data_IF_169981367634
#
_entry.id   IF_169981367634
#
_cell.length_a   1.000
_cell.length_b   1.000
_cell.length_c   1.000
_cell.angle_alpha   90.00
_cell.angle_beta   90.00
_cell.angle_gamma   90.00
#
_symmetry.space_group_name_H-M   'P 1'
#
loop_
_entity.id
_entity.type
_entity.pdbx_description
1 polymer ?
#
# COMPACT_ATOMS: atom_id res chain seq x y z
N UNK A 1 -9.98 -26.68 16.72
CA UNK A 1 -10.49 -26.62 15.51
C UNK A 1 -11.70 -25.58 15.43
N UNK A 2 -12.37 -25.37 16.19
CA UNK A 2 -13.48 -24.06 15.94
C UNK A 2 -13.29 -22.97 15.58
N UNK A 3 -12.10 -22.53 16.17
CA UNK A 3 -11.41 -21.07 15.57
C UNK A 3 -11.03 -20.97 13.85
N UNK A 4 -10.74 -21.55 13.39
CA UNK A 4 -10.62 -22.11 12.06
C UNK A 4 -11.88 -21.77 11.04
N UNK A 5 -12.38 -23.40 11.57
CA UNK A 5 -14.00 -23.27 10.71
C UNK A 5 -14.69 -21.63 11.42
N UNK A 6 -14.86 -20.82 12.04
CA UNK A 6 -15.31 -20.16 12.59
C UNK A 6 -14.72 -18.71 11.62
N UNK A 7 -13.28 -19.15 11.57
CA UNK A 7 -12.57 -17.94 10.33
C UNK A 7 -12.81 -18.13 9.09
N UNK A 8 -12.71 -19.12 8.17
CA UNK A 8 -13.09 -19.65 7.12
C UNK A 8 -14.39 -19.08 7.09
N UNK A 9 -15.88 -19.81 7.73
CA UNK A 9 -17.19 -18.82 7.70
C UNK A 9 -17.38 -17.74 7.39
N UNK A 10 -16.26 -16.65 8.35
CA UNK A 10 -16.64 -15.35 8.44
C UNK A 10 -15.71 -15.07 6.67
N UNK A 11 -14.92 -15.56 6.14
CA UNK A 11 -14.35 -15.22 5.11
C UNK A 11 -15.28 -15.79 3.97
N UNK A 12 -16.33 -17.38 4.12
CA UNK A 12 -17.26 -17.41 3.09
C UNK A 12 -18.34 -16.28 3.00
N UNK A 13 -18.46 -15.53 4.01
CA UNK A 13 -19.85 -14.67 4.22
C UNK A 13 -18.96 -13.43 3.63
N UNK A 14 -17.69 -13.20 3.31
CA UNK A 14 -17.17 -12.31 2.56
C UNK A 14 -17.09 -11.38 3.65
N UNK A 15 -17.12 -11.54 5.23
CA UNK A 15 -16.97 -10.58 6.53
C UNK A 15 -15.66 -10.22 6.85
N UNK A 16 -14.73 -9.68 5.73
CA UNK A 16 -12.84 -9.66 5.65
C UNK A 16 -12.63 -9.18 6.87
N UNK A 17 -13.37 -8.40 7.11
CA UNK A 17 -12.84 -7.18 8.65
C UNK A 17 -13.05 -8.27 9.68
N UNK A 18 -13.75 -8.94 9.77
CA UNK A 18 -14.13 -9.36 11.33
C UNK A 18 -13.10 -10.82 11.37
N UNK A 19 -13.13 -11.28 9.78
CA UNK A 19 -11.89 -12.58 9.70
C UNK A 19 -10.71 -12.17 9.96
N UNK A 20 -10.32 -10.80 9.73
CA UNK A 20 -8.93 -10.11 9.49
C UNK A 20 -8.41 -10.23 11.47
N UNK A 21 -9.58 -9.37 11.74
CA UNK A 21 -9.33 -9.26 13.12
C UNK A 21 -9.05 -10.55 14.16
N UNK A 22 -10.28 -11.65 13.64
CA UNK A 22 -9.85 -13.20 14.60
C UNK A 22 -8.67 -13.46 14.37
N UNK A 23 -7.72 -13.35 12.64
CA UNK A 23 -6.64 -13.85 12.32
C UNK A 23 -5.82 -13.06 12.97
N UNK A 24 -5.56 -11.91 13.41
CA UNK A 24 -4.45 -11.05 13.83
C UNK A 24 -4.57 -11.10 15.31
N UNK A 25 -5.68 -11.62 15.75
CA UNK A 25 -5.21 -11.71 17.31
C UNK A 25 -4.52 -12.97 17.66
N UNK A 26 -4.93 -14.03 16.84
CA UNK A 26 -4.47 -15.30 16.87
C UNK A 26 -3.00 -15.15 16.86
N UNK A 27 -2.32 -14.22 16.08
CA UNK A 27 -1.27 -14.34 15.16
C UNK A 27 -0.20 -13.16 16.38
N UNK A 28 -0.79 -12.79 17.07
CA UNK A 28 -0.09 -11.76 18.46
C UNK A 28 0.09 -12.76 19.41
N UNK A 29 -0.59 -13.93 19.64
CA UNK A 29 -0.33 -14.66 20.63
C UNK A 29 1.27 -15.37 20.51
N UNK A 30 2.43 -15.56 21.52
CA UNK A 30 3.41 -16.36 21.54
C UNK A 30 3.79 -17.16 21.38
N UNK A 31 3.04 -17.76 21.22
CA UNK A 31 2.74 -19.70 21.16
C UNK A 31 2.67 -20.24 19.90
N UNK A 32 2.74 -19.52 18.50
CA UNK A 32 2.16 -19.95 17.21
C UNK A 32 3.71 -20.07 16.51
N UNK A 33 4.12 -20.99 16.15
CA UNK A 33 5.03 -21.80 15.18
C UNK A 33 4.80 -22.61 13.98
N UNK A 34 5.39 -22.64 13.32
CA UNK A 34 5.21 -23.70 11.89
C UNK A 34 4.20 -23.74 10.95
N UNK A 35 3.49 -24.90 10.91
CA UNK A 35 2.07 -24.49 9.99
C UNK A 35 0.82 -23.98 10.20
N UNK A 36 0.24 -23.87 11.61
CA UNK A 36 -0.73 -23.20 12.12
C UNK A 36 0.23 -21.23 11.45
N UNK A 37 0.91 -21.04 11.96
CA UNK A 37 1.25 -19.42 11.43
C UNK A 37 1.04 -19.26 9.90
N UNK A 38 1.37 -20.33 9.24
CA UNK A 38 1.26 -20.28 7.71
C UNK A 38 -0.41 -20.20 7.12
N UNK A 39 -0.61 -21.55 7.96
CA UNK A 39 -1.85 -21.00 7.71
C UNK A 39 -3.00 -19.80 8.00
N UNK A 40 -2.43 -19.13 9.14
CA UNK A 40 -3.32 -18.26 9.53
C UNK A 40 -2.41 -16.56 8.91
N UNK A 41 -1.70 -16.54 8.18
CA UNK A 41 -0.99 -15.60 7.01
C UNK A 41 -1.37 -15.66 5.68
N UNK A 42 -1.93 -16.88 5.28
CA UNK A 42 -2.24 -17.39 4.24
C UNK A 42 -4.03 -17.11 4.37
N UNK A 43 -4.91 -17.18 4.99
CA UNK A 43 -6.09 -16.26 5.43
C UNK A 43 -5.90 -14.75 5.57
N UNK A 44 -5.04 -14.39 6.21
CA UNK A 44 -4.95 -12.66 6.54
C UNK A 44 -4.84 -11.80 5.56
N UNK A 45 -4.01 -12.58 4.29
CA UNK A 45 -3.56 -12.39 3.10
C UNK A 45 -5.12 -11.99 2.17
N UNK A 46 -5.87 -13.53 2.54
CA UNK A 46 -7.14 -13.38 1.63
C UNK A 46 -7.95 -12.10 2.20
N UNK A 47 -7.53 -12.08 3.50
CA UNK A 47 -8.83 -10.87 4.22
C UNK A 47 -8.31 -9.80 3.73
N UNK A 48 -7.24 -9.54 3.68
CA UNK A 48 -6.44 -8.04 3.60
C UNK A 48 -7.21 -7.82 1.87
N UNK A 49 -6.68 -8.55 1.21
CA UNK A 49 -7.36 -8.53 -0.46
C UNK A 49 -9.06 -8.07 -0.38
N UNK A 50 -9.58 -8.94 0.32
CA UNK A 50 -11.00 -8.76 0.36
C UNK A 50 -11.02 -7.04 0.69
N UNK A 51 -10.37 -6.53 1.90
CA UNK A 51 -10.49 -5.48 2.51
C UNK A 51 -9.84 -4.10 1.09
N UNK A 52 -9.13 -4.64 -0.19
CA UNK A 52 -8.58 -3.89 -0.58
C UNK A 52 -6.84 -3.19 -0.31
N UNK A 53 -6.78 -3.71 0.97
CA UNK A 53 -4.89 -2.99 1.22
C UNK A 53 -3.98 -4.02 0.71
N UNK A 54 -3.82 -4.06 -0.23
CA UNK A 54 -3.08 -5.15 -0.83
C UNK A 54 -1.25 -4.54 -0.60
N UNK A 55 -1.12 -3.44 0.10
CA UNK A 55 0.06 -2.93 0.46
C UNK A 55 0.21 -4.14 1.83
N UNK A 56 -0.46 -3.74 2.62
CA UNK A 56 -0.40 -4.69 3.88
C UNK A 56 -0.59 -6.08 3.61
N UNK A 57 -1.23 -7.14 2.48
CA UNK A 57 -1.01 -7.84 2.34
C UNK A 57 0.24 -8.72 1.77
N UNK A 58 0.61 -7.92 0.94
CA UNK A 58 2.11 -7.82 0.57
C UNK A 58 3.33 -8.60 2.00
N UNK A 59 3.07 -7.57 3.02
CA UNK A 59 3.96 -7.90 4.22
C UNK A 59 3.70 -9.35 4.46
N UNK A 60 2.64 -9.25 4.72
CA UNK A 60 2.46 -10.71 5.44
C UNK A 60 2.38 -11.95 4.33
N UNK A 61 2.76 -12.12 2.82
CA UNK A 61 2.95 -12.77 2.14
C UNK A 61 4.57 -12.73 1.94
N UNK A 62 5.29 -11.96 2.43
CA UNK A 62 6.52 -11.99 2.67
C UNK A 62 6.49 -12.73 4.05
N UNK A 63 6.26 -12.95 5.12
CA UNK A 63 5.86 -13.70 6.07
C UNK A 63 5.59 -14.93 6.07
N UNK A 64 4.79 -15.07 5.16
CA UNK A 64 4.04 -16.42 4.82
C UNK A 64 5.27 -17.38 4.22
N UNK A 65 6.06 -16.71 3.22
CA UNK A 65 6.81 -17.08 2.42
C UNK A 65 8.33 -17.94 3.25
N UNK A 66 8.53 -16.55 4.23
CA UNK A 66 9.72 -17.09 5.66
C UNK A 66 9.33 -18.62 5.93
N UNK A 67 7.32 -18.47 6.82
CA UNK A 67 7.34 -19.72 7.26
C UNK A 67 7.15 -21.01 6.80
N UNK A 68 6.36 -20.70 5.26
CA UNK A 68 6.13 -21.94 4.77
C UNK A 68 7.01 -22.04 3.55
N UNK A 69 7.91 -21.54 3.16
CA UNK A 69 8.27 -21.21 1.77
C UNK A 69 7.58 -21.76 0.69
N UNK A 70 8.23 -22.17 -0.38
CA UNK A 70 7.43 -22.06 -2.00
C UNK A 70 6.82 -23.14 -1.69
N UNK A 71 4.95 -23.21 -1.36
CA UNK A 71 4.23 -23.93 -1.23
C UNK A 71 3.05 -23.63 -2.49
N UNK A 72 2.19 -24.38 -2.92
CA UNK A 72 1.36 -24.24 -3.29
C UNK A 72 0.08 -23.01 -2.79
N UNK A 73 0.20 -22.78 -2.07
CA UNK A 73 -0.57 -21.77 -1.03
C UNK A 73 0.44 -20.25 -1.19
N UNK A 74 1.12 -20.32 -1.07
CA UNK A 74 2.27 -19.28 -1.35
C UNK A 74 2.13 -18.84 -3.13
N UNK A 75 1.97 -19.85 -4.04
CA UNK A 75 2.09 -19.25 -5.17
C UNK A 75 0.47 -18.81 -5.53
N UNK A 76 -0.51 -19.51 -4.94
CA UNK A 76 -2.17 -18.54 -5.48
C UNK A 76 -2.01 -17.46 -4.68
N UNK A 77 -1.61 -17.16 -3.62
CA UNK A 77 -1.24 -15.61 -3.10
C UNK A 77 0.21 -14.83 -4.27
N UNK A 78 0.66 -14.96 -4.61
CA UNK A 78 1.84 -14.10 -5.20
C UNK A 78 0.87 -14.37 -6.83
N UNK A 79 0.25 -15.70 -7.80
CA UNK A 79 -0.49 -15.18 -8.62
C UNK A 79 -1.68 -13.98 -8.54
N UNK A 80 -2.00 -13.96 -7.32
CA UNK A 80 -3.64 -13.30 -7.03
C UNK A 80 -2.56 -11.92 -6.99
N UNK A 81 -1.41 -11.62 -6.47
CA UNK A 81 -0.69 -9.99 -6.27
C UNK A 81 -0.54 -10.12 -7.74
N UNK A 82 0.21 -10.70 -8.80
CA UNK A 82 0.69 -10.15 -9.93
C UNK A 82 -0.53 -10.01 -10.84
N UNK A 83 -2.18 -10.59 -10.45
CA UNK A 83 -3.23 -9.99 -11.24
C UNK A 83 -3.50 -8.86 -10.38
N UNK A 84 -3.27 -8.57 -9.40
CA UNK A 84 -3.99 -7.10 -8.92
C UNK A 84 -2.86 -6.50 -9.31
N UNK A 85 -1.59 -6.47 -9.73
CA UNK A 85 -0.40 -5.57 -10.19
C UNK A 85 -0.86 -5.47 -12.34
N UNK A 86 -1.69 -5.96 -12.88
CA UNK A 86 -1.95 -6.06 -14.03
C UNK A 86 -1.07 -6.69 -14.77
N UNK A 87 0.30 -7.38 -14.12
CA UNK A 87 0.51 -8.78 -14.98
C UNK A 87 0.10 -9.98 -14.94
N UNK A 88 -1.20 -9.97 -15.92
CA UNK A 88 -1.92 -11.45 -16.11
C UNK A 88 -0.83 -12.61 -16.80
N UNK A 89 0.25 -12.08 -17.29
CA UNK A 89 1.07 -13.46 -17.96
C UNK A 89 1.82 -13.60 -16.81
N UNK A 90 2.62 -13.06 -15.62
CA UNK A 90 2.86 -13.40 -14.90
C UNK A 90 2.53 -14.52 -14.04
N UNK A 91 1.62 -13.67 -13.39
CA UNK A 91 -0.18 -14.87 -13.09
C UNK A 91 -0.29 -16.30 -13.53
N UNK A 92 -0.32 -15.74 -15.25
CA UNK A 92 -0.34 -17.43 -15.68
C UNK A 92 1.09 -18.35 -15.35
N UNK A 93 2.10 -17.75 -15.54
CA UNK A 93 3.13 -18.60 -15.37
C UNK A 93 3.28 -19.03 -13.89
N UNK A 94 2.60 -18.19 -13.00
CA UNK A 94 2.88 -18.71 -11.35
C UNK A 94 1.42 -19.47 -11.12
N UNK A 95 0.42 -19.68 -11.50
CA UNK A 95 -0.89 -20.77 -11.80
C UNK A 95 -0.36 -21.65 -12.46
N UNK A 96 0.40 -22.51 -13.80
CA UNK A 96 0.92 -23.06 -14.62
C UNK A 96 1.93 -23.57 -13.78
N UNK A 97 3.03 -23.14 -12.92
CA UNK A 97 3.50 -23.98 -11.50
C UNK A 97 3.14 -24.33 -10.56
N UNK A 98 1.95 -24.03 -10.54
CA UNK A 98 1.09 -24.75 -9.24
C UNK A 98 0.41 -26.04 -9.61
N UNK A 99 0.01 -26.17 -11.20
CA UNK A 99 -0.44 -27.62 -11.70
C UNK A 99 0.60 -28.51 -11.73
N UNK A 100 1.78 -27.97 -11.76
CA UNK A 100 3.11 -28.78 -11.85
C UNK A 100 3.85 -29.21 -10.63
N UNK A 101 2.77 -28.57 -9.42
CA UNK A 101 3.07 -29.38 -8.05
C UNK A 101 1.84 -30.24 -7.48
N UNK A 102 1.15 -29.77 -8.10
CA UNK A 102 -0.41 -30.68 -7.78
C UNK A 102 -1.22 -30.68 -9.04
N UNK A 103 -1.21 -31.72 -9.97
CA UNK A 103 -1.30 -31.64 -11.01
C UNK A 103 -3.04 -31.90 -11.22
N UNK A 104 -4.06 -32.44 -9.81
CA UNK A 104 -5.34 -32.63 -9.74
C UNK A 104 -5.69 -31.10 -9.00
N UNK A 105 -5.35 -30.25 -9.24
CA UNK A 105 -5.90 -28.91 -9.23
C UNK A 105 -6.97 -28.36 -10.01
N UNK A 106 -7.83 -28.95 -10.47
CA UNK A 106 -8.70 -28.58 -11.61
C UNK A 106 -9.47 -27.21 -11.48
N UNK A 107 -9.36 -26.71 -9.98
CA UNK A 107 -9.72 -24.92 -9.65
C UNK A 107 -8.76 -24.14 -10.30
N UNK A 108 -7.32 -24.42 -10.50
CA UNK A 108 -6.24 -23.98 -11.37
C UNK A 108 -6.20 -24.00 -12.64
N UNK A 109 -6.34 -24.91 -13.06
CA UNK A 109 -6.53 -25.43 -14.60
C UNK A 109 -8.09 -24.19 -14.98
N UNK A 110 -9.29 -24.17 -14.56
CA UNK A 110 -10.34 -23.83 -14.45
C UNK A 110 -9.53 -21.89 -14.86
N UNK A 111 -8.68 -21.43 -13.82
CA UNK A 111 -8.53 -19.67 -13.63
C UNK A 111 -7.53 -19.80 -14.66
N UNK A 112 -6.45 -20.81 -15.24
CA UNK A 112 -5.33 -20.67 -16.28
C UNK A 112 -6.47 -20.37 -17.79
N UNK A 113 -7.35 -21.52 -17.66
CA UNK A 113 -8.20 -20.94 -18.90
C UNK A 113 -9.32 -19.40 -19.17
N UNK A 114 -9.69 -18.96 -17.89
CA UNK A 114 -10.37 -17.98 -17.50
C UNK A 114 -9.24 -17.03 -18.09
N UNK A 115 -8.31 -17.20 -17.32
CA UNK A 115 -7.01 -15.59 -17.43
C UNK A 115 -6.55 -15.78 -19.09
N UNK A 116 -6.70 -16.70 -19.61
CA UNK A 116 -5.87 -17.24 -21.23
C UNK A 116 -7.44 -16.87 -22.19
N UNK A 117 -8.25 -16.76 -21.95
CA UNK A 117 -9.77 -16.16 -22.61
C UNK A 117 -9.76 -14.62 -23.13
N UNK A 118 -9.90 -14.18 -21.37
CA UNK A 118 -10.49 -12.66 -21.18
C UNK A 118 -9.18 -12.33 -19.82
N UNK A 119 -7.84 -11.71 -20.39
CA UNK A 119 -7.26 -11.60 -19.38
C UNK A 119 -7.25 -10.48 -18.47
N UNK A 120 -7.30 -9.43 -19.23
CA UNK A 120 -8.11 -8.14 -18.44
C UNK A 120 -9.25 -8.41 -17.66
N UNK A 121 -10.34 -8.49 -18.64
CA UNK A 121 -11.98 -9.05 -17.79
C UNK A 121 -11.44 -9.87 -16.19
N UNK A 122 -10.70 -10.86 -16.72
CA UNK A 122 -11.10 -11.50 -15.18
C UNK A 122 -10.03 -10.85 -14.03
N UNK A 123 -8.66 -10.20 -14.71
CA UNK A 123 -8.55 -9.49 -13.59
C UNK A 123 -9.29 -8.07 -13.02
N UNK A 124 -10.32 -7.95 -13.48
CA UNK A 124 -11.01 -6.91 -13.13
C UNK A 124 -12.55 -7.31 -12.35
N UNK A 125 -12.48 -8.73 -12.46
CA UNK A 125 -13.30 -9.79 -12.10
C UNK A 125 -12.70 -9.93 -10.59
N UNK A 126 -11.14 -10.50 -10.60
CA UNK A 126 -10.58 -10.86 -9.37
C UNK A 126 -10.93 -9.76 -8.35
N UNK A 127 -10.52 -8.44 -8.15
CA UNK A 127 -10.77 -7.38 -7.95
C UNK A 127 -11.85 -7.14 -6.79
N UNK A 128 -13.17 -7.77 -7.82
CA UNK A 128 -14.19 -7.69 -6.80
C UNK A 128 -14.24 -8.89 -5.44
N UNK A 129 -15.18 -8.27 -4.71
CA UNK A 129 -15.20 -9.01 -3.26
C UNK A 129 -15.83 -10.59 -3.54
N UNK A 130 -16.38 -10.49 -4.79
CA UNK A 130 -16.73 -12.03 -5.39
C UNK A 130 -16.16 -12.70 -6.03
N UNK A 131 -15.03 -12.23 -6.85
CA UNK A 131 -14.23 -13.05 -7.43
C UNK A 131 -12.20 -13.63 -6.34
N UNK A 132 -12.67 -13.04 -5.49
CA UNK A 132 -11.51 -13.62 -4.22
C UNK A 132 -11.80 -14.78 -3.92
N UNK A 133 -13.27 -15.06 -3.77
CA UNK A 133 -13.62 -16.30 -3.53
C UNK A 133 -13.91 -17.73 -4.42
N UNK A 134 -13.81 -17.06 -5.86
CA UNK A 134 -13.45 -17.80 -6.87
C UNK A 134 -12.25 -17.76 -6.97
N UNK A 135 -10.93 -17.31 -6.46
CA UNK A 135 -9.62 -17.14 -6.75
C UNK A 135 -9.29 -18.52 -6.26
N UNK A 136 -9.53 -18.50 -4.70
CA UNK A 136 -8.64 -19.47 -3.81
C UNK A 136 -9.49 -20.68 -3.44
N UNK A 137 -8.85 -21.78 -3.66
CA UNK A 137 -8.87 -22.93 -2.84
C UNK A 137 -9.61 -22.88 -1.77
N UNK A 138 -10.81 -24.04 -1.39
CA UNK A 138 -11.30 -24.02 -0.59
C UNK A 138 -12.59 -23.02 -0.07
N UNK A 139 -12.31 -21.88 -0.52
CA UNK A 139 -13.25 -20.81 0.22
C UNK A 139 -14.86 -20.17 -0.98
N UNK A 140 -14.71 -20.83 -2.33
CA UNK A 140 -16.13 -21.27 -2.63
C UNK A 140 -17.14 -21.56 -1.68
N UNK A 141 -18.47 -20.93 -1.53
CA UNK A 141 -19.55 -21.47 -0.46
C UNK A 141 -20.33 -22.65 -1.14
N UNK A 142 -20.17 -23.65 -0.96
CA UNK A 142 -20.87 -24.94 -1.69
C UNK A 142 -22.10 -24.32 -2.06
N UNK A 143 -22.43 -24.71 -3.25
CA UNK A 143 -23.54 -24.31 -4.51
C UNK A 143 -24.88 -24.78 -3.39
N UNK A 144 -25.04 -25.86 -2.89
CA UNK A 144 -26.09 -26.04 -2.19
C UNK A 144 -26.87 -25.17 -0.99
N UNK A 145 -25.78 -24.36 -0.27
CA UNK A 145 -25.66 -23.07 0.72
C UNK A 145 -26.54 -21.94 -0.27
N UNK A 146 -25.62 -21.58 -1.26
CA UNK A 146 -26.65 -20.63 -1.95
C UNK A 146 -28.21 -20.76 -2.24
N UNK A 147 -28.85 -22.04 -2.50
CA UNK A 147 -29.69 -22.26 -2.88
C UNK A 147 -30.90 -21.80 -1.03
N UNK A 148 -29.98 -22.23 -0.38
CA UNK A 148 -31.09 -21.84 0.87
C UNK A 148 -30.79 -20.69 1.35
N UNK A 149 -29.67 -19.75 0.88
CA UNK A 149 -29.59 -18.12 1.38
C UNK A 149 -30.65 -17.02 0.66
N UNK A 150 -30.48 -17.44 -0.68
CA UNK A 150 -31.28 -17.15 -1.76
C UNK A 150 -32.60 -17.21 -1.69
N UNK A 151 -33.50 -17.80 -1.11
CA UNK A 151 -34.80 -18.16 -0.89
C UNK A 151 -35.18 -17.44 0.72
N UNK A 152 -34.50 -17.18 0.96
CA UNK A 152 -35.06 -15.98 2.31
C UNK A 152 -34.92 -14.66 2.11
N UNK A 153 -34.44 -13.89 1.04
CA UNK A 153 -34.50 -12.85 0.87
C UNK A 153 -35.63 -12.49 -0.33
N UNK A 154 -36.25 -13.47 -1.27
CA UNK A 154 -37.12 -13.14 -2.24
C UNK A 154 -38.70 -13.44 -2.67
N UNK A 155 -38.98 -13.53 -0.62
CA UNK A 155 -40.59 -13.81 -0.33
C UNK A 155 -40.92 -12.62 0.44
N UNK A 156 -40.81 -11.45 -0.32
CA UNK A 156 -41.51 -10.33 -0.37
C UNK A 156 -42.48 -10.05 -1.53
N UNK A 157 -42.87 -10.54 -2.37
CA UNK A 157 -43.59 -9.91 -3.53
C UNK A 157 -44.28 -10.98 -3.34
N UNK A 158 -46.00 -10.46 -4.42
CA UNK A 158 -47.42 -11.36 -4.01
C UNK A 158 -47.73 -12.11 -5.20
N UNK A 159 -48.28 -12.98 -4.61
CA UNK A 159 -49.57 -13.66 -4.80
C UNK A 159 -49.53 -14.07 -6.49
N UNK A 160 -49.32 -15.61 -6.53
CA UNK A 160 -50.83 -15.92 -7.07
C UNK A 160 -50.35 -17.38 -8.14
N UNK A 161 -51.39 -19.14 -7.80
CA UNK A 161 -50.92 -19.85 -7.49
C UNK A 161 -51.11 -20.69 -8.90
N UNK A 162 -50.23 -21.81 -8.54
CA UNK A 162 -50.56 -23.63 -9.32
C UNK A 162 -49.65 -23.80 -10.17
N UNK A 163 -48.73 -25.16 -9.87
CA UNK A 163 -49.08 -26.11 -10.16
C UNK A 163 -48.40 -27.07 -9.25
N UNK A 164 -48.94 -28.52 -9.28
CA UNK A 164 -48.35 -29.24 -8.60
C UNK A 164 -47.15 -30.48 -9.30
N UNK A 165 -46.01 -30.67 -8.81
CA UNK A 165 -45.96 -32.01 -9.22
C UNK A 165 -44.67 -32.55 -9.45
N UNK A 166 -44.23 -33.79 -8.43
CA UNK A 166 -43.34 -34.72 -8.85
C UNK A 166 -41.80 -35.12 -8.62
N UNK A 167 -41.67 -36.11 -7.78
CA UNK A 167 -40.25 -36.37 -6.92
C UNK A 167 -39.52 -37.06 -8.17
N UNK A 168 -38.21 -37.00 -7.73
CA UNK A 168 -37.40 -38.25 -7.91
C UNK A 168 -35.39 -37.75 -7.12
N UNK A 169 -35.72 -38.65 -5.83
CA UNK A 169 -34.39 -38.90 -5.32
C UNK A 169 -33.28 -39.24 -6.36
N UNK A 170 -32.16 -38.96 -5.98
CA UNK A 170 -30.95 -39.55 -6.11
C UNK A 170 -30.00 -39.35 -5.11
N UNK A 171 -29.59 -40.14 -4.58
CA UNK A 171 -28.42 -40.74 -3.27
C UNK A 171 -27.20 -40.64 -4.32
N UNK A 172 -25.99 -39.51 -3.66
CA UNK A 172 -24.98 -39.59 -4.30
C UNK A 172 -23.84 -40.28 -3.54
N UNK A 173 -23.09 -41.28 -3.21
CA UNK A 173 -22.44 -41.76 -2.16
C UNK A 173 -21.41 -40.28 -2.17
N UNK A 174 -21.31 -40.05 -0.50
CA UNK A 174 -19.70 -39.51 -0.01
C UNK A 174 -18.82 -40.45 0.45
N UNK A 175 -17.53 -39.63 -0.50
CA UNK A 175 -16.36 -39.88 -0.09
C UNK A 175 -16.16 -40.02 1.08
N UNK A 176 -14.69 -40.70 1.33
CA UNK A 176 -14.65 -40.66 3.10
C UNK A 176 -13.64 -39.54 3.28
N UNK A 177 -13.20 -39.11 4.88
CA UNK A 177 -11.96 -38.62 4.69
C UNK A 177 -10.86 -38.87 4.76
N UNK A 178 -9.95 -38.20 4.03
CA UNK A 178 -8.35 -38.60 4.07
C UNK A 178 -7.41 -38.42 5.55
N UNK A 179 -7.04 -39.27 5.47
CA UNK A 179 -6.19 -39.62 7.34
C UNK A 179 -4.99 -39.18 6.75
N UNK A 180 -4.51 -37.87 8.05
CA UNK A 180 -2.94 -38.12 7.80
C UNK A 180 -2.99 -38.39 9.17
N UNK A 181 -1.85 -39.00 8.99
CA UNK A 181 -0.83 -39.45 10.17
C UNK A 181 0.00 -38.44 10.68
N UNK A 182 -0.69 -38.79 12.46
CA UNK A 182 0.11 -37.84 13.47
C UNK A 182 1.71 -38.94 13.71
N UNK A 183 3.17 -38.25 13.69
CA UNK A 183 3.71 -39.21 14.19
C UNK A 183 4.19 -38.33 15.75
N UNK A 184 4.20 -39.24 16.74
CA UNK A 184 4.48 -38.69 17.95
C UNK A 184 6.11 -38.48 18.65
N UNK A 185 5.32 -37.87 19.57
CA UNK A 185 6.20 -37.47 21.10
C UNK A 185 8.01 -37.01 20.98
N UNK A 186 8.27 -36.33 21.83
CA UNK A 186 9.46 -35.96 22.12
C UNK A 186 9.44 -34.72 23.41
N UNK A 187 9.11 -35.01 24.46
CA UNK A 187 9.38 -34.92 25.38
C UNK A 187 10.36 -33.74 25.81
N UNK A 188 9.97 -32.83 26.94
CA UNK A 188 10.77 -31.78 27.26
C UNK A 188 10.37 -30.66 28.59
N UNK A 189 10.76 -31.30 29.82
CA UNK A 189 10.25 -30.45 30.95
C UNK A 189 11.68 -30.02 31.03
N UNK A 190 11.99 -28.73 31.65
CA UNK A 190 12.82 -28.12 32.80
C UNK A 190 12.65 -26.75 32.49
N UNK A 191 12.36 -25.23 33.36
CA UNK A 191 12.67 -24.57 33.75
C UNK A 191 11.98 -23.43 34.74
N UNK A 192 12.47 -23.78 36.06
CA UNK A 192 12.60 -22.86 37.19
C UNK A 192 11.02 -22.41 37.88
N UNK A 193 11.42 -22.35 38.72
CA UNK A 193 10.20 -21.37 39.57
C UNK A 193 10.51 -20.44 40.41
N UNK A 194 9.78 -19.26 41.05
CA UNK A 194 9.74 -18.53 42.26
C UNK A 194 10.16 -17.03 41.79
N UNK A 195 9.35 -16.37 41.79
CA UNK A 195 9.70 -14.59 42.17
C UNK A 195 8.31 -14.31 42.85
N UNK A 196 8.37 -14.63 44.60
CA UNK A 196 7.51 -13.88 45.44
C UNK A 196 8.13 -13.18 46.36
N UNK A 197 7.91 -12.48 46.86
CA UNK A 197 8.24 -11.37 47.97
C UNK A 197 9.52 -10.26 47.76
N UNK A 198 8.61 -9.15 47.21
CA UNK A 198 9.64 -7.87 48.12
C UNK A 198 8.45 -6.74 48.75
N UNK A 199 7.57 -7.26 49.75
CA UNK A 199 7.02 -5.83 50.53
C UNK A 199 7.75 -5.36 51.25
N UNK A 200 7.99 -3.72 51.79
CA UNK A 200 8.37 -3.55 52.78
C UNK A 200 9.73 -3.11 52.87
N UNK A 201 10.41 -1.92 52.43
CA UNK A 201 10.79 -0.90 53.27
C UNK A 201 10.46 0.77 52.81
N UNK A 202 9.63 1.33 53.39
CA UNK A 202 9.63 2.77 53.27
C UNK A 202 9.94 3.16 54.23
N UNK A 203 10.49 4.57 54.34
CA UNK A 203 11.05 5.99 55.05
C UNK A 203 12.94 6.23 55.34
N UNK A 204 12.96 5.65 53.89
CA UNK A 204 14.23 6.82 53.48
C UNK A 204 14.40 7.42 52.34
N UNK A 205 12.91 7.16 51.53
CA UNK A 205 12.64 7.77 50.10
C UNK A 205 13.04 9.12 49.90
N UNK A 206 11.87 10.16 50.75
CA UNK A 206 11.49 11.34 51.12
C UNK A 206 12.36 12.31 50.50
N UNK A 207 14.08 12.24 50.63
CA UNK A 207 14.60 13.76 50.69
C UNK A 207 15.43 13.38 49.10
N UNK A 208 14.98 12.22 48.58
CA UNK A 208 16.31 12.03 46.96
C UNK A 208 15.59 12.33 46.06
N UNK A 209 13.81 12.08 46.81
CA UNK A 209 12.86 12.21 45.23
C UNK A 209 12.62 13.62 44.91
N UNK A 210 12.95 14.53 45.92
CA UNK A 210 12.74 16.07 45.87
C UNK A 210 14.23 16.55 44.42
N UNK A 211 14.99 16.15 44.72
CA UNK A 211 16.58 15.95 43.62
C UNK A 211 16.28 15.72 42.36
N UNK A 212 15.83 14.20 42.43
CA UNK A 212 15.30 13.42 41.13
C UNK A 212 13.94 14.43 40.38
N UNK A 213 12.75 14.86 41.06
CA UNK A 213 11.81 15.69 40.60
C UNK A 213 12.27 17.21 39.83
N UNK A 214 13.34 17.32 40.22
CA UNK A 214 13.83 18.88 39.48
C UNK A 214 15.06 18.17 38.37
N UNK A 215 15.70 17.60 38.30
CA UNK A 215 16.32 16.94 37.38
C UNK A 215 15.15 16.07 36.43
N UNK A 216 14.26 15.48 36.51
CA UNK A 216 13.24 15.00 35.93
C UNK A 216 12.61 16.34 34.73
N UNK A 217 12.52 17.55 35.26
CA UNK A 217 11.87 18.76 35.23
C UNK A 217 12.66 19.74 34.39
N UNK A 218 14.00 19.80 34.56
CA UNK A 218 15.02 20.29 33.84
C UNK A 218 15.63 19.02 32.31
N UNK A 219 15.15 18.27 32.33
CA UNK A 219 15.71 16.78 31.63
C UNK A 219 14.43 17.29 30.27
N UNK A 220 13.06 17.19 30.87
CA UNK A 220 11.65 17.13 30.33
C UNK A 220 11.88 18.71 29.37
N UNK A 221 12.13 20.04 30.49
CA UNK A 221 12.53 21.14 29.47
C UNK A 221 13.30 21.29 28.55
N UNK A 222 14.69 20.63 28.89
CA UNK A 222 15.86 19.87 28.17
C UNK A 222 15.36 19.34 26.65
N UNK A 223 14.71 18.35 27.12
CA UNK A 223 13.81 17.59 25.85
C UNK A 223 13.02 17.93 25.18
N UNK A 224 12.28 19.12 25.57
CA UNK A 224 11.14 19.97 24.63
C UNK A 224 11.98 21.69 24.13
N UNK A 225 12.62 21.90 25.00
CA UNK A 225 13.64 22.97 23.77
C UNK A 225 14.64 22.28 22.51
N UNK A 226 14.82 20.57 23.04
CA UNK A 226 15.76 20.10 22.19
C UNK A 226 14.92 19.41 21.26
N UNK A 227 13.31 19.30 21.20
CA UNK A 227 12.32 18.56 20.40
C UNK A 227 11.95 19.50 19.26
N UNK A 228 12.56 20.72 19.19
CA UNK A 228 12.77 21.84 17.76
C UNK A 228 13.61 21.86 17.08
N UNK A 229 14.69 20.39 16.82
CA UNK A 229 15.71 20.62 15.72
C UNK A 229 14.90 19.63 15.07
N UNK A 230 14.70 19.88 14.02
CA UNK A 230 13.56 19.17 12.71
C UNK A 230 14.73 17.60 12.81
N UNK A 231 13.62 16.97 13.02
CA UNK A 231 14.30 15.04 12.62
C UNK A 231 14.97 15.51 11.36
N UNK A 232 15.96 15.38 11.12
CA UNK A 232 16.83 15.30 9.87
C UNK A 232 16.26 13.82 9.13
N UNK A 233 15.88 13.71 8.16
CA UNK A 233 15.45 13.07 7.28
C UNK A 233 17.13 12.07 7.03
N UNK A 234 16.52 11.14 8.18
CA UNK A 234 18.17 10.48 8.34
C UNK A 234 17.50 9.31 7.84
N UNK A 235 17.20 9.12 6.56
CA UNK A 235 17.43 7.63 5.48
C UNK A 235 18.69 7.01 5.61
N UNK A 236 18.81 6.90 6.58
CA UNK A 236 20.05 5.66 6.94
C UNK A 236 20.80 5.22 4.71
N UNK A 237 21.94 5.55 4.28
CA UNK A 237 22.97 6.05 3.60
C UNK A 237 22.50 4.50 2.91
N UNK A 238 22.20 3.19 3.71
CA UNK A 238 21.77 2.13 3.51
C UNK A 238 20.59 1.72 2.72
N UNK A 239 19.60 2.29 2.67
CA UNK A 239 18.12 2.11 2.28
C UNK A 239 17.28 2.39 1.03
N UNK A 240 17.92 3.60 0.20
CA UNK A 240 18.25 3.87 -0.87
C UNK A 240 18.06 2.94 -1.88
N UNK A 241 17.34 2.28 -2.96
CA UNK A 241 17.87 1.46 -3.88
C UNK A 241 18.65 1.82 -4.71
N UNK A 242 19.82 0.95 -5.05
CA UNK A 242 20.62 1.04 -6.09
C UNK A 242 20.11 1.12 -7.29
N UNK A 243 20.83 2.00 -8.33
CA UNK A 243 21.06 1.45 -9.81
C UNK A 243 20.92 0.44 -10.06
N UNK A 244 20.31 0.09 -11.00
CA UNK A 244 20.25 -1.39 -11.67
C UNK A 244 21.73 -1.73 -12.28
N UNK A 245 22.36 -3.15 -11.89
CA UNK A 245 23.76 -3.72 -12.24
C UNK A 245 24.06 -4.27 -13.98
N UNK A 246 22.47 -4.14 -14.41
CA UNK A 246 22.48 -4.58 -15.89
C UNK A 246 21.69 -3.44 -16.15
N UNK A 247 21.77 -2.52 -17.25
CA UNK A 247 21.31 -1.63 -17.87
C UNK A 247 21.90 -1.38 -19.34
N UNK A 248 21.31 -1.07 -20.08
CA UNK A 248 21.10 -0.73 -21.48
C UNK A 248 21.13 0.81 -21.90
N UNK A 249 21.37 1.62 -22.58
CA UNK A 249 21.15 2.58 -23.11
C UNK A 249 20.64 2.72 -24.65
N UNK A 250 19.42 2.61 -25.09
CA UNK A 250 18.82 2.91 -26.24
C UNK A 250 19.99 3.17 -27.28
N UNK A 251 19.63 3.00 -28.45
CA UNK A 251 20.26 3.89 -29.93
C UNK A 251 19.16 5.47 -29.54
N UNK A 252 19.76 6.13 -30.52
CA UNK A 252 18.74 7.41 -30.85
C UNK A 252 17.93 7.23 -31.67
N UNK A 253 17.88 6.09 -32.32
CA UNK A 253 16.89 5.61 -33.18
C UNK A 253 15.72 4.39 -32.85
N UNK A 254 15.68 4.38 -31.67
CA UNK A 254 14.90 3.68 -31.03
C UNK A 254 13.46 4.38 -30.97
N UNK A 255 13.71 5.64 -30.38
CA UNK A 255 12.35 6.48 -30.24
C UNK A 255 12.82 7.60 -30.26
N UNK A 256 11.45 8.56 -29.92
CA UNK A 256 11.60 10.20 -29.75
C UNK A 256 11.83 10.20 -28.28
N UNK A 257 13.00 10.48 -27.38
CA UNK A 257 12.97 10.30 -26.19
C UNK A 257 13.72 11.57 -26.08
N UNK A 258 12.89 12.53 -24.94
CA UNK A 258 12.77 13.82 -24.69
C UNK A 258 14.35 14.18 -23.52
N UNK A 259 14.62 13.25 -23.04
CA UNK A 259 16.30 13.08 -22.79
C UNK A 259 17.02 12.12 -23.43
N UNK A 260 18.33 12.27 -23.23
CA UNK A 260 19.09 11.57 -23.36
C UNK A 260 20.56 11.09 -22.84
N UNK A 261 20.73 10.01 -22.91
CA UNK A 261 22.13 9.98 -22.40
C UNK A 261 22.98 9.56 -23.56
N UNK A 262 24.68 9.68 -23.51
CA UNK A 262 25.44 9.14 -24.05
C UNK A 262 25.76 7.99 -23.70
N UNK A 263 25.96 7.51 -22.51
CA UNK A 263 26.16 6.00 -21.86
C UNK A 263 25.75 5.95 -20.54
N UNK A 264 25.92 4.20 -20.03
CA UNK A 264 25.18 4.32 -19.04
C UNK A 264 25.72 4.66 -18.05
N UNK A 265 26.67 5.15 -17.55
CA UNK A 265 28.06 5.51 -16.62
C UNK A 265 26.99 6.85 -16.84
N UNK A 266 26.81 7.63 -17.63
CA UNK A 266 26.03 9.14 -17.17
C UNK A 266 24.45 9.05 -16.76
N UNK A 267 24.18 7.69 -17.32
CA UNK A 267 22.79 7.65 -16.31
C UNK A 267 22.83 7.22 -15.11
N UNK A 268 23.62 6.41 -14.79
CA UNK A 268 24.11 6.23 -13.18
C UNK A 268 24.40 7.50 -12.71
N UNK A 269 25.17 7.82 -13.10
CA UNK A 269 26.11 9.29 -12.23
C UNK A 269 24.58 10.34 -11.99
N UNK A 270 23.87 10.47 -13.02
CA UNK A 270 22.67 11.20 -12.03
C UNK A 270 21.87 10.33 -11.57
N UNK A 271 21.16 9.14 -11.54
CA UNK A 271 20.66 8.53 -10.79
C UNK A 271 21.41 8.54 -8.95
N UNK A 272 22.70 8.48 -8.77
CA UNK A 272 23.57 8.57 -7.59
C UNK A 272 23.26 9.93 -7.40
N UNK A 273 23.62 10.97 -8.25
CA UNK A 273 23.28 12.44 -8.03
C UNK A 273 21.44 12.82 -7.65
N UNK A 274 21.09 12.14 -7.74
CA UNK A 274 19.51 12.32 -7.70
C UNK A 274 19.35 11.43 -5.92
N UNK A 275 20.23 10.40 -5.93
CA UNK A 275 20.08 10.11 -4.53
C UNK A 275 20.79 10.67 -3.08
N UNK A 276 22.27 11.53 -3.58
CA UNK A 276 23.03 11.96 -2.61
C UNK A 276 21.63 13.55 -2.54
N UNK A 277 20.74 14.26 -3.40
CA UNK A 277 20.44 15.19 -3.01
C UNK A 277 18.88 14.68 -2.42
N UNK A 278 18.20 13.17 -2.60
CA UNK A 278 17.18 12.72 -1.53
C UNK A 278 18.09 13.46 -0.24
N UNK A 279 19.33 12.52 0.49
CA UNK A 279 19.86 12.48 1.68
C UNK A 279 20.21 14.14 2.38
N UNK A 280 20.56 14.79 1.14
CA UNK A 280 21.06 16.49 1.46
C UNK A 280 19.21 17.04 1.99
N UNK A 281 18.25 16.26 1.49
CA UNK A 281 17.20 17.19 1.51
C UNK A 281 16.87 18.09 0.24
N UNK A 282 17.44 17.88 -0.82
CA UNK A 282 17.55 18.47 -2.05
C UNK A 282 16.44 18.38 -3.12
N UNK A 283 14.69 17.52 -2.68
CA UNK A 283 13.81 17.15 -2.85
C UNK A 283 13.88 17.11 -4.64
N UNK A 284 13.28 18.30 -4.48
CA UNK A 284 13.09 18.80 -5.93
C UNK A 284 14.25 18.61 -7.22
N UNK A 285 15.13 18.67 -6.58
CA UNK A 285 16.47 18.44 -7.48
C UNK A 285 16.55 16.79 -7.67
N UNK A 286 16.54 16.21 -6.72
CA UNK A 286 16.41 14.52 -6.59
C UNK A 286 15.51 14.08 -7.70
N UNK A 287 13.69 15.00 -7.49
CA UNK A 287 12.82 14.70 -8.43
C UNK A 287 12.83 14.87 -10.02
N UNK A 288 13.33 15.71 -10.19
CA UNK A 288 13.66 16.43 -11.52
C UNK A 288 14.86 15.95 -11.79
N UNK A 289 15.90 14.92 -11.58
CA UNK A 289 16.99 14.53 -12.13
C UNK A 289 16.40 12.84 -12.39
N UNK A 290 15.66 12.13 -11.61
CA UNK A 290 14.78 10.84 -11.45
C UNK A 290 13.74 10.99 -12.83
N UNK A 291 12.96 12.28 -13.09
CA UNK A 291 12.02 12.54 -13.79
C UNK A 291 12.28 12.87 -15.23
N UNK A 292 14.14 12.80 -15.47
CA UNK A 292 15.02 12.90 -16.61
C UNK A 292 14.88 11.52 -17.43
N UNK A 293 15.33 10.89 -15.90
CA UNK A 293 15.91 9.29 -16.28
C UNK A 293 14.74 8.65 -16.56
N UNK A 294 13.42 8.86 -15.72
CA UNK A 294 12.17 8.46 -16.26
C UNK A 294 11.99 8.51 -17.72
N UNK A 295 12.39 9.69 -18.51
CA UNK A 295 11.91 10.26 -19.93
C UNK A 295 12.98 9.75 -20.91
N UNK A 296 14.23 9.46 -20.67
CA UNK A 296 15.04 9.28 -21.33
C UNK A 296 15.09 8.14 -22.36
N UNK A 297 16.20 8.00 -23.07
CA UNK A 297 16.61 6.66 -23.44
C UNK A 297 17.25 5.63 -22.97
N UNK A 298 17.21 5.50 -21.52
CA UNK A 298 17.84 3.96 -20.75
C UNK A 298 16.94 3.24 -20.99
N UNK A 299 17.12 2.07 -20.87
CA UNK A 299 16.22 0.81 -20.81
C UNK A 299 15.19 0.56 -19.84
N UNK A 300 14.33 0.03 -20.17
CA UNK A 300 12.87 -0.19 -18.96
C UNK A 300 13.18 -0.61 -17.47
N UNK A 301 13.96 -1.47 -17.29
CA UNK A 301 14.12 -1.71 -15.91
C UNK A 301 14.72 -0.37 -15.79
N UNK A 302 15.92 0.25 -15.98
CA UNK A 302 16.58 1.24 -14.98
C UNK A 302 15.49 2.81 -14.98
N UNK A 303 14.57 2.75 -16.07
CA UNK A 303 13.05 3.80 -16.04
C UNK A 303 12.58 3.65 -14.85
N UNK A 304 11.81 2.32 -14.25
CA UNK A 304 10.54 1.79 -13.23
C UNK A 304 11.57 2.06 -12.43
N UNK A 305 13.32 1.44 -12.11
CA UNK A 305 13.86 1.71 -10.44
C UNK A 305 14.08 3.82 -10.47
N UNK A 306 14.01 4.43 -11.28
CA UNK A 306 14.20 5.66 -11.06
C UNK A 306 12.79 6.11 -10.84
N UNK A 307 11.90 5.85 -11.38
CA UNK A 307 10.42 5.95 -10.60
C UNK A 307 9.81 5.51 -9.50
N UNK A 308 10.28 4.20 -9.17
CA UNK A 308 10.07 3.64 -7.87
C UNK A 308 10.48 4.67 -6.63
N UNK A 309 11.82 5.02 -7.17
CA UNK A 309 12.87 5.79 -6.15
C UNK A 309 12.14 7.27 -6.09
N UNK A 310 11.77 7.95 -7.07
CA UNK A 310 10.65 8.70 -7.40
C UNK A 310 9.86 9.12 -5.96
N UNK A 311 9.11 7.63 -6.28
CA UNK A 311 7.57 7.33 -5.98
C UNK A 311 7.54 7.28 -4.22
N UNK A 312 8.87 7.07 -4.20
CA UNK A 312 9.45 6.51 -2.57
C UNK A 312 9.41 8.00 -1.88
N UNK A 313 9.96 8.84 -2.08
CA UNK A 313 10.28 10.31 -1.68
C UNK A 313 9.43 10.61 -1.26
N UNK A 314 9.35 10.81 0.28
CA UNK A 314 8.33 11.44 1.24
C UNK A 314 8.01 12.98 0.53
N UNK A 315 6.60 13.29 1.44
CA UNK A 315 6.43 14.96 0.61
C UNK A 315 7.06 15.56 1.75
N UNK A 316 7.78 16.58 1.67
CA UNK A 316 8.77 17.35 2.91
C UNK A 316 7.51 17.90 3.77
N UNK A 317 7.21 18.16 5.48
CA UNK A 317 6.83 19.32 5.72
C UNK A 317 6.79 20.53 5.17
N UNK A 318 6.05 21.77 5.27
CA UNK A 318 5.95 23.01 4.87
C UNK A 318 6.73 23.57 5.67
N UNK A 319 7.25 23.03 6.95
CA UNK A 319 8.11 23.90 8.13
C UNK A 319 9.83 23.84 7.43
N UNK A 320 9.93 22.53 6.73
CA UNK A 320 10.87 22.10 7.02
C UNK A 320 11.55 21.86 5.51
N UNK A 321 10.64 22.40 4.41
CA UNK A 321 11.13 22.26 3.31
C UNK A 321 11.71 23.49 2.69
N UNK A 322 13.34 23.48 2.11
CA UNK A 322 14.20 24.76 1.46
C UNK A 322 14.24 24.62 0.12
N UNK A 323 14.04 23.68 -0.65
CA UNK A 323 13.97 23.31 -2.10
C UNK A 323 12.91 23.53 -2.86
N UNK A 324 12.53 25.39 -3.14
CA UNK A 324 11.81 25.83 -3.30
C UNK A 324 12.11 25.77 -5.21
N UNK A 325 11.16 26.45 -6.20
CA UNK A 325 11.39 25.92 -7.76
C UNK A 325 10.57 27.07 -8.10
N UNK A 326 11.28 28.04 -8.90
CA UNK A 326 10.47 28.53 -9.60
C UNK A 326 9.28 28.45 -10.23
N UNK A 327 8.53 29.32 -11.25
CA UNK A 327 8.03 29.43 -12.18
C UNK A 327 8.24 29.07 -13.39
N UNK A 328 9.28 29.77 -13.59
CA UNK A 328 10.06 29.95 -14.64
C UNK A 328 11.10 28.80 -15.45
N UNK A 329 11.58 27.60 -13.78
CA UNK A 329 12.30 26.73 -13.94
C UNK A 329 11.06 25.61 -14.14
N UNK A 330 9.77 25.77 -14.02
CA UNK A 330 8.70 24.59 -14.63
C UNK A 330 8.57 24.85 -15.59
N UNK A 331 7.93 26.14 -16.24
CA UNK A 331 7.90 26.14 -17.75
C UNK A 331 8.64 25.86 -18.45
N UNK A 332 10.40 26.01 -18.22
CA UNK A 332 11.34 25.63 -19.00
C UNK A 332 11.66 23.84 -19.33
N UNK A 333 10.86 23.41 -17.86
CA UNK A 333 10.93 21.85 -18.47
C UNK A 333 10.02 21.14 -17.52
N UNK A 334 8.55 21.34 -17.54
CA UNK A 334 7.31 20.93 -16.94
C UNK A 334 7.20 19.51 -16.57
N UNK A 335 8.38 18.66 -16.94
CA UNK A 335 7.93 17.05 -17.42
C UNK A 335 8.74 16.82 -15.84
N UNK A 336 10.28 17.27 -16.14
CA UNK A 336 10.92 17.04 -15.14
C UNK A 336 10.23 17.27 -13.63
N UNK A 337 9.73 18.23 -13.48
CA UNK A 337 9.11 19.02 -12.55
C UNK A 337 7.99 18.38 -11.87
N UNK A 338 7.40 17.22 -12.75
CA UNK A 338 6.53 16.56 -12.21
C UNK A 338 6.44 15.87 -11.12
N UNK A 339 5.01 16.30 -9.90
CA UNK A 339 5.41 16.06 -8.46
C UNK A 339 5.86 16.88 -7.62
N UNK A 340 6.76 17.52 -8.33
CA UNK A 340 7.47 18.17 -7.67
C UNK A 340 6.70 19.32 -6.69
N UNK A 341 7.69 19.86 -5.44
CA UNK A 341 6.33 20.86 -4.29
C UNK A 341 7.32 21.91 -4.36
N UNK A 342 6.33 22.96 -4.09
CA UNK A 342 6.45 24.34 -4.34
C UNK A 342 6.06 25.31 -2.87
N UNK A 343 7.11 25.92 -2.78
CA UNK A 343 6.71 27.29 -1.49
C UNK A 343 6.78 28.41 -1.97
N UNK A 344 5.70 29.03 -2.44
CA UNK A 344 5.60 31.00 -2.68
C UNK A 344 5.05 31.41 -1.99
N UNK A 345 5.49 32.96 -1.58
CA UNK A 345 4.49 33.52 -1.22
C UNK A 345 3.87 34.16 -2.31
N UNK A 346 2.19 34.33 -2.30
CA UNK A 346 0.84 34.55 -3.15
C UNK A 346 -0.08 35.86 -2.54
N UNK A 347 -0.74 36.10 -3.40
CA UNK A 347 -1.65 37.07 -3.04
C UNK A 347 -2.94 36.87 -3.58
N UNK A 348 -3.89 36.53 -2.82
CA UNK A 348 -5.60 35.98 -2.82
C UNK A 348 -5.80 36.54 -3.63
N UNK A 349 -6.55 36.13 -4.94
CA UNK A 349 -7.17 36.70 -5.90
C UNK A 349 -8.54 36.29 -5.44
N UNK A 350 -9.61 35.08 -5.45
CA UNK A 350 -10.40 34.61 -4.96
C UNK A 350 -10.51 32.80 -4.80
N UNK A 351 -11.05 32.83 -3.72
CA UNK A 351 -11.41 31.61 -3.32
C UNK A 351 -12.81 30.96 -3.78
N UNK A 352 -12.72 30.06 -4.64
CA UNK A 352 -13.83 29.37 -5.58
C UNK A 352 -13.84 28.07 -5.27
N UNK A 353 -15.88 27.68 -5.35
CA UNK A 353 -15.89 25.94 -5.15
C UNK A 353 -16.63 25.90 -3.53
N UNK A 354 -17.72 25.47 -3.99
CA UNK A 354 -18.52 24.83 -2.93
C UNK A 354 -18.77 23.14 -2.53
N UNK A 355 -17.99 22.82 -1.75
CA UNK A 355 -18.00 21.14 -1.67
C UNK A 355 -16.89 20.77 -1.71
N UNK A 356 -16.22 19.53 -1.73
CA UNK A 356 -15.30 18.68 -1.31
C UNK A 356 -13.49 19.20 -2.32
N UNK A 357 -14.02 19.57 -3.14
CA UNK A 357 -13.30 20.49 -4.03
C UNK A 357 -12.88 22.07 -3.96
N UNK A 358 -12.09 22.44 -3.51
CA UNK A 358 -11.63 23.89 -3.09
C UNK A 358 -10.92 24.26 -4.25
N UNK A 359 -10.90 25.68 -4.36
CA UNK A 359 -9.36 26.24 -6.02
C UNK A 359 -9.43 27.50 -5.62
N UNK A 360 -8.14 27.43 -5.06
CA UNK A 360 -7.78 28.99 -4.31
C UNK A 360 -7.10 29.54 -5.90
N UNK A 361 -7.48 30.71 -6.35
CA UNK A 361 -6.95 31.43 -7.10
C UNK A 361 -5.86 32.74 -6.83
N UNK A 362 -4.67 32.37 -6.96
CA UNK A 362 -3.91 33.31 -6.27
C UNK A 362 -2.65 33.86 -7.57
N UNK A 363 -2.09 35.05 -7.52
CA UNK A 363 -1.10 35.49 -8.15
C UNK A 363 0.38 35.27 -6.97
N UNK A 364 1.28 34.89 -8.15
CA UNK A 364 2.61 34.62 -7.24
C UNK A 364 3.64 34.70 -8.66
N UNK A 365 4.58 34.99 -8.67
CA UNK A 365 5.21 35.13 -9.11
C UNK A 365 5.12 36.05 -10.59
N UNK A 366 4.07 37.39 -10.77
CA UNK A 366 3.72 37.73 -11.77
C UNK A 366 2.73 37.08 -12.57
N UNK A 367 1.96 35.92 -11.81
CA UNK A 367 0.90 35.08 -12.81
C UNK A 367 -0.15 34.72 -11.78
N UNK A 368 -0.91 34.91 -12.38
CA UNK A 368 -2.06 34.46 -11.59
C UNK A 368 -2.35 32.63 -12.25
N UNK A 369 -2.22 31.91 -11.23
CA UNK A 369 -2.62 30.77 -10.43
C UNK A 369 -4.15 30.23 -10.19
N UNK A 370 -4.53 28.95 -10.34
CA UNK A 370 -5.22 28.12 -10.06
C UNK A 370 -5.11 27.37 -9.26
N UNK A 371 -4.75 26.83 -7.78
CA UNK A 371 -4.36 26.09 -7.04
C UNK A 371 -5.59 25.23 -6.30
N UNK A 372 -5.39 23.88 -6.66
CA UNK A 372 -6.73 22.99 -6.32
C UNK A 372 -6.37 22.33 -4.75
N UNK A 373 -7.66 22.86 -3.91
CA UNK A 373 -7.05 21.28 -2.85
C UNK A 373 -8.01 20.99 -2.34
N UNK A 374 -7.73 19.23 -2.08
CA UNK A 374 -8.41 18.16 -2.43
C UNK A 374 -8.44 17.23 -0.75
N UNK A 375 -7.48 18.25 -0.10
CA UNK A 375 -7.80 18.07 1.39
C UNK A 375 -8.91 17.63 2.12
N UNK A 376 -9.24 16.47 3.28
CA UNK A 376 -10.48 16.38 4.20
C UNK A 376 -10.89 17.61 5.68
N UNK A 377 -9.63 17.89 5.31
CA UNK A 377 -9.06 18.76 6.67
C UNK A 377 -10.18 19.96 6.90
N UNK A 378 -11.38 19.52 7.79
CA UNK A 378 -12.05 20.83 7.47
C UNK A 378 -11.22 22.04 8.38
N UNK A 379 -10.84 22.08 9.70
CA UNK A 379 -10.18 23.64 10.09
C UNK A 379 -9.64 23.64 8.75
N UNK A 380 -8.65 23.50 8.02
CA UNK A 380 -7.75 24.39 6.87
C UNK A 380 -8.92 24.44 5.51
N UNK A 381 -10.11 23.60 5.70
CA UNK A 381 -11.18 24.14 4.54
C UNK A 381 -11.96 25.44 5.07
N UNK A 382 -12.13 25.88 6.10
CA UNK A 382 -12.47 27.00 6.99
C UNK A 382 -11.68 28.22 7.00
N UNK A 383 -10.05 27.99 6.92
CA UNK A 383 -9.15 29.10 7.28
C UNK A 383 -9.14 29.50 5.78
N UNK A 384 -8.81 28.33 4.64
CA UNK A 384 -9.17 28.64 2.96
C UNK A 384 -10.49 29.70 2.65
N UNK A 385 -11.81 29.34 3.14
CA UNK A 385 -12.71 30.01 2.93
C UNK A 385 -12.85 31.63 3.88
N UNK A 386 -11.92 31.86 4.85
CA UNK A 386 -11.77 32.68 5.81
C UNK A 386 -11.14 33.89 4.76
N UNK A 387 -10.09 33.54 3.57
CA UNK A 387 -9.39 33.95 3.28
C UNK A 387 -9.62 34.88 2.03
N UNK A 388 -9.43 36.68 2.51
CA UNK A 388 -10.28 37.36 1.18
C UNK A 388 -9.20 37.69 0.01
N UNK A 389 -9.71 38.42 -0.49
CA UNK A 389 -9.18 39.03 -1.27
C UNK A 389 -8.00 40.12 -1.42
N UNK A 390 -6.75 39.89 -1.52
CA UNK A 390 -5.54 40.72 -1.24
C UNK A 390 -4.84 40.67 0.21
N UNK A 391 -5.07 39.26 0.77
CA UNK A 391 -4.71 38.43 1.80
C UNK A 391 -3.00 37.55 1.09
N UNK A 392 -2.39 38.58 1.99
CA UNK A 392 -0.64 37.87 1.58
C UNK A 392 -0.74 36.34 2.23
N UNK A 393 -0.10 35.15 1.61
CA UNK A 393 0.07 34.10 2.42
C UNK A 393 0.70 33.58 1.58
N UNK A 394 1.45 32.28 2.24
CA UNK A 394 2.54 31.48 2.03
C UNK A 394 1.75 29.86 1.47
N UNK A 395 1.85 29.98 0.00
CA UNK A 395 1.55 28.71 -0.10
C UNK A 395 2.43 27.76 -0.60
N UNK A 396 1.68 26.68 -0.17
CA UNK A 396 2.73 25.13 -0.27
C UNK A 396 1.74 24.23 -1.14
N UNK A 397 2.29 23.98 -2.14
CA UNK A 397 1.72 23.14 -3.22
C UNK A 397 2.29 21.72 -4.03
N UNK A 398 1.96 20.96 -4.69
CA UNK A 398 2.24 20.12 -5.60
C UNK A 398 2.17 20.56 -7.28
N UNK A 399 2.83 20.20 -8.07
CA UNK A 399 2.64 20.11 -9.20
C UNK A 399 1.84 18.90 -9.94
N UNK A 400 0.69 19.24 -10.58
CA UNK A 400 -0.03 17.69 -11.57
C UNK A 400 0.44 18.04 -12.57
N UNK A 401 0.82 17.75 -13.30
CA UNK A 401 1.32 17.82 -14.69
C UNK A 401 -0.34 17.27 -15.37
N UNK A 402 -1.08 17.86 -16.14
CA UNK A 402 -2.38 17.64 -16.76
C UNK A 402 -2.35 16.94 -18.09
N UNK A 403 -1.19 17.00 -18.91
CA UNK A 403 -1.11 16.26 -20.22
C UNK A 403 0.25 15.89 -20.71
N UNK A 404 0.08 15.18 -21.61
CA UNK A 404 1.43 14.24 -21.67
C UNK A 404 2.63 15.36 -22.41
N UNK A 405 1.84 16.09 -22.85
CA UNK A 405 2.68 17.37 -23.83
C UNK A 405 3.25 18.60 -22.98
N UNK A 406 2.63 18.48 -21.52
CA UNK A 406 3.58 19.87 -20.54
C UNK A 406 3.03 20.91 -20.86
N UNK A 407 2.12 21.03 -21.46
CA UNK A 407 1.77 22.57 -21.88
C UNK A 407 0.80 23.51 -20.96
N UNK A 408 -0.32 21.94 -20.11
CA UNK A 408 -0.82 22.64 -18.96
C UNK A 408 -0.19 21.86 -17.46
N UNK A 409 0.17 22.97 -16.99
CA UNK A 409 0.69 22.79 -15.39
C UNK A 409 -0.65 22.41 -14.23
N UNK A 410 -1.51 21.57 -13.62
CA UNK A 410 -2.10 22.29 -12.44
C UNK A 410 -1.05 22.11 -11.40
N UNK A 411 -1.66 23.12 -10.20
CA UNK A 411 -0.91 23.54 -8.97
C UNK A 411 -2.27 22.55 -8.11
N UNK A 412 -1.46 21.55 -7.48
CA UNK A 412 -2.57 21.16 -5.80
C UNK A 412 -2.10 22.04 -4.97
N UNK A 413 -3.13 22.78 -3.80
CA UNK A 413 -2.92 23.17 -2.60
C UNK A 413 -2.53 22.14 -1.42
N UNK A 414 -1.44 22.29 -1.18
CA UNK A 414 -0.79 21.17 0.12
C UNK A 414 -1.18 21.44 1.34
N UNK A 415 -0.88 22.64 1.19
CA UNK A 415 -0.76 23.78 2.87
C UNK A 415 -0.97 25.20 2.50
N UNK A 416 -0.84 26.13 3.51
CA UNK A 416 -0.51 27.10 3.44
C UNK A 416 -0.44 27.77 4.65
N UNK A 417 -0.01 29.26 4.96
CA UNK A 417 0.47 30.00 5.81
C UNK A 417 -0.11 31.82 5.61
N UNK A 418 -0.77 31.86 6.63
CA UNK A 418 -1.27 33.42 6.83
C UNK A 418 0.43 34.36 7.36
#
# INVERSE_FOLDING_TARGET
MESREKTLDLIRRAEYSDAFRALRKELESKSISGERKGWLLYYACISLFGLGHIQQARKYYQELLEVSGDSVSTRYIRAYLEMQSRHPEEALVTLTSILELDPSDTRCDALIEQLKEEPERFADYSRKRAGILDFFPGLTPDPARRRSAGRQSDLQEDLSPGYSDDKRGKKSAGLGPIQWKSAADGDLREAYPDLADATAKGRRRWAWMGGLAVLALAGVAGMLYSGYSPIPLNLDDSDLPLPPGQSTVLPPEAGDFPFRYDSKEDAVAEYEKARAAIEDGRINQARKMLGRLERSNIDFIFRERARSLRQSIPLPSMDDFRDTITLAEINSDPFSYRDAVFLWPATVHKVMGDGPGLHLEVEAQDRTLTLSYSGTNEEKRKALRSLEAGDEIQVYGRILSSDEQGSRSSYQLLDFKK
#
